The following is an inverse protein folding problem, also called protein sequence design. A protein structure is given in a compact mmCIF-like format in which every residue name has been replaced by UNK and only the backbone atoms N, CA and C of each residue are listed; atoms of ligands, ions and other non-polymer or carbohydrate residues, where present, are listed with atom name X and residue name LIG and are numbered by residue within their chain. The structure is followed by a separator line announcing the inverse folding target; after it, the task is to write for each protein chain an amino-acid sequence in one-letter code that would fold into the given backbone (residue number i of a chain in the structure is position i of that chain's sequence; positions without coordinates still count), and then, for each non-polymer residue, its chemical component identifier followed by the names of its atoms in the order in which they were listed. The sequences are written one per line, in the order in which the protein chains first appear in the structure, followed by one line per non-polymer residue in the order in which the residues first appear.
data_IF_348533085979
#
_entry.id   IF_348533085979
#
_cell.length_a   1.000
_cell.length_b   1.000
_cell.length_c   1.000
_cell.angle_alpha   90.00
_cell.angle_beta   90.00
_cell.angle_gamma   90.00
#
_symmetry.space_group_name_H-M   'P 1'
#
loop_
_entity.id
_entity.type
_entity.pdbx_description
1 polymer ?
#
# COMPACT_ATOMS: atom_id res chain seq x y z
N UNK A 1 14.05 -1.16 11.19
CA UNK A 1 14.54 -0.45 11.13
C UNK A 1 15.07 -0.28 8.91
N UNK A 2 14.60 0.23 8.68
CA UNK A 2 15.27 0.78 7.80
C UNK A 2 13.66 1.75 6.94
N UNK A 3 14.26 3.43 7.22
CA UNK A 3 13.35 4.25 6.58
C UNK A 3 13.49 4.75 5.30
N UNK A 4 12.85 4.68 4.51
CA UNK A 4 12.49 5.39 3.21
C UNK A 4 11.52 6.02 3.21
N UNK A 5 11.18 6.98 4.29
CA UNK A 5 10.26 8.29 4.33
C UNK A 5 10.47 9.22 3.36
N UNK A 6 9.82 9.07 1.81
CA UNK A 6 9.95 10.76 1.72
C UNK A 6 8.91 11.49 2.65
N UNK A 7 9.86 12.66 2.53
CA UNK A 7 8.99 14.00 3.58
C UNK A 7 7.64 13.34 3.72
N UNK A 8 7.84 13.59 5.17
CA UNK A 8 6.52 13.42 5.83
C UNK A 8 5.23 15.23 5.58
N UNK A 9 6.28 15.98 5.03
CA UNK A 9 5.72 17.08 6.04
C UNK A 9 5.80 18.71 4.63
N UNK A 10 5.31 17.92 3.40
CA UNK A 10 5.04 19.43 2.30
C UNK A 10 3.88 19.02 1.32
N UNK A 11 3.31 17.22 1.05
CA UNK A 11 2.19 17.42 0.69
C UNK A 11 1.02 17.09 1.47
N UNK A 12 0.06 17.99 1.51
CA UNK A 12 -1.02 18.60 2.38
C UNK A 12 -2.05 16.78 2.12
N UNK A 13 -2.40 16.28 0.65
CA UNK A 13 -3.01 15.78 -0.16
C UNK A 13 -2.68 14.12 0.61
N UNK A 14 -1.27 13.78 0.99
CA UNK A 14 -0.80 12.50 1.06
C UNK A 14 -1.36 12.64 3.02
N UNK A 15 -0.99 13.94 3.63
CA UNK A 15 -1.71 13.44 4.82
C UNK A 15 -3.21 13.60 5.45
N UNK A 16 -3.66 14.44 4.31
CA UNK A 16 -5.33 14.05 4.55
C UNK A 16 -5.19 12.29 4.62
N UNK A 17 -5.00 11.44 3.30
CA UNK A 17 -4.93 9.97 3.29
C UNK A 17 -4.45 9.33 4.35
N UNK A 18 -3.81 9.91 4.98
CA UNK A 18 -3.00 9.77 6.60
C UNK A 18 -4.05 9.24 7.57
N UNK A 19 -4.95 10.39 7.68
CA UNK A 19 -5.80 10.53 8.67
C UNK A 19 -6.78 10.14 8.40
N UNK A 20 -7.09 9.79 6.61
CA UNK A 20 -8.56 8.92 6.89
C UNK A 20 -8.00 7.47 7.23
N UNK A 21 -6.73 6.86 6.71
CA UNK A 21 -6.09 5.46 7.40
C UNK A 21 -6.23 5.32 8.57
N UNK A 22 -5.89 6.36 9.46
CA UNK A 22 -5.70 6.34 10.56
C UNK A 22 -7.13 6.06 11.55
N UNK A 23 -8.19 6.51 10.41
CA UNK A 23 -9.54 6.44 11.04
C UNK A 23 -10.26 4.44 10.57
N UNK A 24 -9.12 4.06 9.63
CA UNK A 24 -9.32 2.54 9.61
C UNK A 24 -8.54 1.99 10.96
N UNK A 25 -9.82 1.18 11.05
CA UNK A 25 -9.80 -0.37 12.56
C UNK A 25 -9.14 -1.03 11.51
N UNK A 26 -7.69 -1.07 11.39
CA UNK A 26 -6.80 -2.04 10.79
C UNK A 26 -6.85 -3.09 11.65
N UNK A 27 -5.96 -4.24 11.94
CA UNK A 27 -5.18 -4.81 12.13
C UNK A 27 -4.08 -4.51 13.11
N UNK A 28 -3.38 -4.39 14.03
CA UNK A 28 -2.22 -4.48 14.85
C UNK A 28 -1.38 -4.48 14.20
N UNK A 29 -1.40 -5.74 13.28
CA UNK A 29 -0.08 -6.10 12.44
C UNK A 29 -0.31 -5.77 10.69
N UNK A 30 -1.43 -4.73 10.36
CA UNK A 30 -1.19 -4.71 9.26
C UNK A 30 -0.44 -3.54 9.56
N UNK A 31 0.57 -2.56 8.32
CA UNK A 31 0.96 -1.13 8.34
C UNK A 31 0.11 -0.61 6.60
N UNK A 32 0.14 0.06 6.73
CA UNK A 32 0.04 0.81 4.82
C UNK A 32 0.84 2.11 5.12
N UNK A 33 1.47 2.24 3.98
CA UNK A 33 2.17 3.88 3.46
C UNK A 33 2.30 4.56 2.39
N UNK A 34 2.59 5.37 2.18
CA UNK A 34 2.37 5.99 0.72
C UNK A 34 3.47 6.46 0.06
N UNK A 35 4.23 6.79 -0.76
CA UNK A 35 5.06 6.74 -1.12
C UNK A 35 4.62 7.50 -2.49
N UNK A 36 5.37 8.81 -2.68
CA UNK A 36 4.80 9.94 -4.04
C UNK A 36 6.32 10.01 -4.63
N UNK A 37 7.17 9.31 -4.99
CA UNK A 37 7.85 9.34 -5.55
C UNK A 37 8.25 8.93 -6.85
N UNK A 38 9.05 9.63 -8.13
CA UNK A 38 8.81 9.65 -9.24
C UNK A 38 9.28 7.79 -9.40
N UNK A 39 9.50 6.94 -8.86
CA UNK A 39 9.51 5.78 -9.09
C UNK A 39 9.51 4.95 -8.21
N UNK A 40 8.37 5.26 -7.27
CA UNK A 40 7.78 4.25 -6.18
C UNK A 40 6.75 3.27 -6.68
N UNK A 41 6.27 2.24 -6.46
CA UNK A 41 5.61 1.37 -6.85
C UNK A 41 4.92 0.75 -5.92
N UNK A 42 3.72 0.45 -5.50
CA UNK A 42 2.58 0.13 -5.27
C UNK A 42 2.91 -1.39 -4.79
N UNK A 43 2.52 -2.02 -3.63
CA UNK A 43 2.85 -3.85 -3.41
C UNK A 43 2.01 -3.88 -2.17
N UNK A 44 2.06 -5.40 -1.84
CA UNK A 44 1.67 -6.36 -1.29
C UNK A 44 2.77 -6.86 -0.29
N UNK A 45 2.96 -6.79 0.85
CA UNK A 45 3.88 -7.75 1.34
C UNK A 45 3.57 -8.97 2.26
N UNK A 46 3.70 -10.25 1.92
CA UNK A 46 2.83 -11.00 2.79
C UNK A 46 4.08 -11.92 3.59
N UNK A 47 3.51 -12.41 4.78
CA UNK A 47 4.88 -13.30 5.70
C UNK A 47 3.91 -14.48 6.61
N UNK A 48 4.51 -15.32 6.14
CA UNK A 48 3.67 -16.53 6.62
C UNK A 48 2.30 -16.69 6.04
N UNK A 49 2.04 -16.18 4.83
CA UNK A 49 0.75 -16.37 4.06
C UNK A 49 -0.22 -15.32 4.95
N UNK A 50 0.21 -14.48 5.64
CA UNK A 50 -0.51 -13.03 6.23
C UNK A 50 -0.23 -11.77 5.34
N UNK A 51 -0.78 -10.74 5.21
CA UNK A 51 -0.83 -9.47 4.87
C UNK A 51 -0.30 -8.77 6.01
N UNK A 52 1.37 -7.98 5.86
CA UNK A 52 1.67 -7.35 7.04
C UNK A 52 1.70 -5.89 6.49
N UNK A 53 2.01 -5.92 4.69
CA UNK A 53 1.98 -4.26 5.04
C UNK A 53 1.42 -4.34 3.70
N UNK A 54 1.43 -2.45 3.17
CA UNK A 54 0.77 -2.20 1.70
C UNK A 54 1.37 -1.01 1.91
N UNK A 55 2.06 -1.06 0.30
CA UNK A 55 2.67 0.14 0.21
C UNK A 55 1.85 0.91 -1.33
N UNK A 56 1.43 1.84 -0.95
CA UNK A 56 0.57 2.39 -2.17
C UNK A 56 1.88 3.62 -2.44
N UNK A 57 1.69 3.81 -3.76
CA UNK A 57 2.30 4.67 -4.53
C UNK A 57 1.42 5.71 -5.68
N UNK A 58 1.77 6.94 -5.71
CA UNK A 58 1.11 7.80 -6.52
C UNK A 58 0.06 8.28 -5.82
N UNK A 59 -0.64 8.31 -4.92
CA UNK A 59 -2.05 8.25 -4.43
C UNK A 59 -2.18 9.54 -3.68
N UNK A 60 -3.10 10.97 -4.25
CA UNK A 60 -2.96 11.92 -3.37
C UNK A 60 -4.43 11.91 -3.48
N UNK A 61 -5.33 11.21 -3.34
CA UNK A 61 -6.67 11.47 -2.75
C UNK A 61 -7.10 9.61 -2.76
N UNK A 62 -9.08 10.39 -1.96
CA UNK A 62 -8.77 8.66 -1.22
C UNK A 62 -9.28 7.37 -3.09
N UNK A 63 -9.82 8.38 -3.92
CA UNK A 63 -10.04 7.63 -5.28
C UNK A 63 -8.76 6.93 -5.62
N UNK A 64 -7.70 7.25 -5.74
CA UNK A 64 -6.51 6.87 -6.24
C UNK A 64 -5.98 6.01 -5.35
N UNK A 65 -6.06 6.31 -3.75
CA UNK A 65 -5.70 4.89 -3.01
C UNK A 65 -6.60 4.02 -3.08
N UNK A 66 -8.12 3.89 -3.23
CA UNK A 66 -8.78 2.75 -3.70
C UNK A 66 -8.91 1.62 -4.53
N UNK A 67 -8.48 2.74 -6.08
CA UNK A 67 -7.73 1.90 -7.22
C UNK A 67 -7.23 1.58 -7.08
N UNK A 68 -5.92 1.49 -6.34
CA UNK A 68 -4.57 0.97 -6.49
C UNK A 68 -4.93 -0.50 -5.16
N UNK A 69 -5.43 -0.23 -4.48
CA UNK A 69 -6.06 -1.64 -3.45
C UNK A 69 -6.33 -2.14 -4.28
N UNK A 70 -7.72 -1.88 -4.75
CA UNK A 70 -8.40 -2.30 -6.02
C UNK A 70 -7.41 -3.63 -7.46
N UNK A 71 -6.94 -2.88 -7.78
CA UNK A 71 -5.35 -3.02 -8.77
C UNK A 71 -4.53 -4.42 -7.70
N UNK A 72 -4.15 -3.91 -7.06
CA UNK A 72 -3.18 -4.80 -6.00
C UNK A 72 -3.57 -6.29 -5.85
N UNK A 73 -4.79 -5.67 -5.03
CA UNK A 73 -5.94 -7.04 -4.54
C UNK A 73 -6.30 -8.14 -6.03
N UNK A 74 -6.56 -7.22 -6.82
CA UNK A 74 -6.69 -8.02 -8.59
C UNK A 74 -5.74 -8.53 -8.47
N UNK A 75 -4.10 -7.95 -8.71
CA UNK A 75 -3.30 -8.80 -9.34
C UNK A 75 -2.87 -10.17 -8.18
N UNK A 76 -3.17 -9.82 -7.21
CA UNK A 76 -2.79 -10.99 -6.04
C UNK A 76 -4.05 -12.25 -6.66
N UNK A 77 -5.20 -11.99 -6.37
CA UNK A 77 -5.98 -12.90 -6.76
C UNK A 77 -5.96 -13.60 -8.11
N UNK A 78 -5.60 -13.08 -9.17
CA UNK A 78 -5.16 -13.88 -10.32
C UNK A 78 -3.89 -14.82 -10.14
N UNK A 79 -4.51 -16.13 -10.14
CA UNK A 79 -2.88 -17.28 -9.74
C UNK A 79 -1.73 -16.88 -10.86
N UNK A 80 -0.81 -17.01 -10.18
CA UNK A 80 0.23 -16.70 -11.29
C UNK A 80 0.19 -18.14 -12.02
N UNK A 81 1.17 -17.70 -13.17
CA UNK A 81 1.89 -19.32 -13.84
C UNK A 81 2.82 -19.90 -13.51
N UNK A 82 3.58 -19.08 -12.69
CA UNK A 82 4.30 -19.88 -11.48
C UNK A 82 3.98 -21.00 -10.53
N UNK A 83 2.70 -20.43 -10.25
CA UNK A 83 2.09 -21.20 -8.66
C UNK A 83 1.30 -22.56 -9.41
N UNK A 84 1.36 -23.27 -10.61
CA UNK A 84 1.13 -24.22 -11.23
C UNK A 84 2.05 -25.44 -11.65
N UNK A 85 3.57 -25.15 -10.81
CA UNK A 85 4.79 -26.33 -10.57
C UNK A 85 5.08 -26.24 -9.32
N UNK A 86 3.88 -27.32 -8.83
CA UNK A 86 4.68 -27.89 -7.42
C UNK A 86 4.07 -29.45 -7.75
#
# INVERSE_FOLDING_TARGET
MVSLFVDKQTDKPTMELYQVIEGFQLPEDINISINNTRDAESGLLFKDGKLVDISLANCYTLEDMITELIRLMGEYAVPKPSDETV
#
